data_IF_543426563982
#
_entry.id   IF_543426563982
#
_cell.length_a   1.000
_cell.length_b   1.000
_cell.length_c   1.000
_cell.angle_alpha   90.00
_cell.angle_beta   90.00
_cell.angle_gamma   90.00
#
_symmetry.space_group_name_H-M   'P 1'
#
loop_
_entity.id
_entity.type
_entity.pdbx_description
1 polymer ?
#
# COMPACT_ATOMS: atom_id res chain seq x y z
N UNK A 1 -0.66 -9.47 -17.00
CA UNK A 1 -1.95 -9.01 -17.85
C UNK A 1 -3.22 -9.12 -16.31
N UNK A 2 -3.88 -8.10 -16.04
CA UNK A 2 -4.92 -8.37 -14.96
C UNK A 2 -5.98 -9.09 -15.74
N UNK A 3 -6.56 -10.30 -14.73
CA UNK A 3 -7.41 -11.49 -15.39
C UNK A 3 -8.64 -10.14 -15.54
N UNK A 4 -9.33 -9.46 -16.33
CA UNK A 4 -10.42 -8.61 -16.39
C UNK A 4 -11.10 -9.95 -16.99
N UNK A 5 -12.36 -9.82 -15.64
CA UNK A 5 -13.77 -10.80 -16.10
C UNK A 5 -14.16 -11.11 -14.55
N UNK A 6 -13.26 -11.73 -13.29
CA UNK A 6 -14.09 -11.54 -12.22
C UNK A 6 -15.08 -10.83 -11.22
N UNK A 7 -15.90 -11.18 -11.48
CA UNK A 7 -16.91 -10.01 -10.77
C UNK A 7 -16.16 -10.08 -9.09
N UNK A 8 -17.07 -9.07 -8.46
CA UNK A 8 -15.90 -8.94 -6.94
C UNK A 8 -16.76 -9.95 -5.79
N UNK A 9 -17.98 -10.53 -6.31
CA UNK A 9 -18.05 -11.82 -5.09
C UNK A 9 -17.07 -13.09 -5.60
N UNK A 10 -16.38 -13.05 -6.94
CA UNK A 10 -15.74 -14.08 -7.35
C UNK A 10 -13.89 -13.70 -6.72
N UNK A 11 -13.41 -12.62 -6.49
CA UNK A 11 -12.57 -12.39 -6.31
C UNK A 11 -12.89 -12.43 -4.75
N UNK A 12 -14.00 -12.61 -3.94
CA UNK A 12 -13.84 -12.16 -2.87
C UNK A 12 -14.26 -13.62 -1.97
N UNK A 13 -14.48 -15.20 -2.85
CA UNK A 13 -14.53 -15.77 -2.50
C UNK A 13 -13.14 -16.59 -2.33
N UNK A 14 -12.22 -16.11 -3.38
CA UNK A 14 -11.13 -16.66 -3.11
C UNK A 14 -10.39 -16.24 -1.39
N UNK A 15 -10.96 -15.82 -0.56
CA UNK A 15 -10.29 -14.69 0.91
C UNK A 15 -9.24 -15.54 1.91
N UNK A 16 -9.73 -17.02 2.07
CA UNK A 16 -9.14 -17.58 2.80
C UNK A 16 -7.37 -17.93 2.05
N UNK A 17 -7.04 -17.71 0.63
CA UNK A 17 -5.69 -17.20 0.55
C UNK A 17 -5.13 -16.02 1.04
N UNK A 18 -5.75 -14.97 0.87
CA UNK A 18 -5.40 -13.78 1.09
C UNK A 18 -5.13 -13.64 2.85
N UNK A 19 -5.82 -14.10 3.24
CA UNK A 19 -5.61 -14.01 4.88
C UNK A 19 -4.23 -15.05 5.35
N UNK A 20 -4.50 -16.22 4.56
CA UNK A 20 -2.53 -17.15 4.36
C UNK A 20 -1.31 -16.28 4.44
N UNK A 21 -1.82 -14.92 3.45
CA UNK A 21 -0.56 -14.19 2.16
C UNK A 21 0.06 -12.86 3.10
N UNK A 22 -0.38 -12.83 4.27
CA UNK A 22 0.11 -11.56 5.31
C UNK A 22 0.81 -12.47 6.22
N UNK A 23 2.07 -11.39 6.59
CA UNK A 23 2.80 -12.17 7.60
C UNK A 23 2.74 -12.26 8.95
N UNK A 24 3.25 -12.69 9.60
CA UNK A 24 2.36 -12.40 11.25
C UNK A 24 2.61 -11.17 12.07
N UNK A 25 3.39 -10.55 11.32
CA UNK A 25 3.69 -9.22 11.86
C UNK A 25 2.32 -8.37 11.41
N UNK A 26 2.39 -8.60 10.26
CA UNK A 26 1.13 -7.28 9.88
C UNK A 26 -0.05 -8.06 10.18
N UNK A 27 -0.50 -9.45 10.29
CA UNK A 27 -1.73 -9.96 11.36
C UNK A 27 -1.50 -9.39 12.32
N UNK A 28 -0.38 -9.17 13.41
CA UNK A 28 -0.46 -8.86 14.70
C UNK A 28 -0.63 -7.12 14.81
N UNK A 29 -0.23 -6.47 13.81
CA UNK A 29 -0.25 -4.81 13.71
C UNK A 29 -2.14 -5.33 13.22
N UNK A 30 -2.61 -5.97 12.82
CA UNK A 30 -4.22 -5.69 12.29
C UNK A 30 -5.00 -6.35 13.33
N UNK A 31 -4.63 -7.10 14.56
CA UNK A 31 -5.80 -7.57 15.11
C UNK A 31 -5.99 -7.34 16.36
N UNK A 32 -6.35 -7.44 17.38
CA UNK A 32 -6.82 -8.37 19.03
C UNK A 32 -8.15 -9.38 19.02
N UNK A 33 -8.90 -8.72 18.13
CA UNK A 33 -9.77 -10.06 18.25
C UNK A 33 -10.71 -10.18 16.71
N UNK A 34 -10.75 -11.40 16.34
CA UNK A 34 -11.52 -11.87 14.78
C UNK A 34 -12.90 -12.52 15.07
N UNK A 35 -13.73 -11.38 14.72
CA UNK A 35 -15.06 -11.52 14.46
C UNK A 35 -15.24 -11.87 13.16
N UNK A 36 -15.90 -12.69 12.33
CA UNK A 36 -15.76 -12.89 11.41
C UNK A 36 -16.85 -11.50 10.59
N UNK A 37 -16.60 -11.13 9.64
CA UNK A 37 -17.58 -9.61 9.66
C UNK A 37 -17.69 -9.86 8.01
N UNK A 38 -18.76 -9.42 7.35
CA UNK A 38 -19.06 -9.33 5.41
C UNK A 38 -17.75 -8.90 5.33
N UNK A 39 -17.10 -9.22 3.87
CA UNK A 39 -15.85 -8.25 3.11
C UNK A 39 -16.49 -6.99 2.83
N UNK A 40 -15.92 -5.78 3.49
CA UNK A 40 -15.80 -4.68 3.13
C UNK A 40 -16.57 -3.93 4.39
N UNK A 41 -17.56 -4.83 5.35
CA UNK A 41 -17.61 -4.38 6.48
C UNK A 41 -16.78 -4.22 7.62
N UNK A 42 -15.36 -3.77 7.54
CA UNK A 42 -14.13 -3.80 8.29
C UNK A 42 -14.23 -2.29 8.91
N UNK A 43 -13.82 -1.69 10.17
CA UNK A 43 -13.55 -0.77 10.57
C UNK A 43 -12.21 -0.22 10.21
N UNK A 44 -11.84 0.97 10.52
CA UNK A 44 -10.48 1.65 10.66
C UNK A 44 -10.38 1.94 12.24
N UNK A 45 -9.44 1.60 12.82
CA UNK A 45 -8.82 2.40 13.84
C UNK A 45 -8.39 3.54 14.24
N UNK A 46 -8.86 4.54 15.04
CA UNK A 46 -8.64 6.16 14.97
C UNK A 46 -7.27 6.05 15.97
N UNK A 47 -5.91 6.33 15.41
CA UNK A 47 -4.49 6.50 15.58
C UNK A 47 -4.16 7.79 16.15
N UNK A 48 -5.34 8.38 16.85
CA UNK A 48 -5.47 9.95 17.43
C UNK A 48 -5.66 10.96 16.59
N UNK A 49 -6.33 11.66 16.16
CA UNK A 49 -7.03 12.20 14.67
C UNK A 49 -6.78 12.29 13.90
N UNK A 50 -6.86 10.75 13.49
CA UNK A 50 -6.89 9.91 11.97
C UNK A 50 -8.43 9.93 11.98
N UNK A 51 -9.30 10.25 11.93
CA UNK A 51 -10.45 10.37 11.50
C UNK A 51 -10.84 10.73 10.15
N UNK A 52 -10.00 11.63 9.64
CA UNK A 52 -10.45 12.19 8.20
C UNK A 52 -9.53 11.58 7.18
N UNK A 53 -8.24 10.89 7.75
CA UNK A 53 -8.00 9.73 6.25
C UNK A 53 -8.91 8.14 6.73
N UNK A 54 -9.19 7.99 7.94
CA UNK A 54 -10.30 6.93 8.31
C UNK A 54 -11.67 6.56 6.99
N UNK A 55 -12.55 7.97 7.12
CA UNK A 55 -13.39 8.37 5.86
C UNK A 55 -12.70 8.18 4.52
N UNK A 56 -11.95 8.81 4.05
CA UNK A 56 -11.22 8.74 2.89
C UNK A 56 -10.85 7.35 2.33
N UNK A 57 -10.31 6.52 2.89
CA UNK A 57 -9.85 5.24 2.95
C UNK A 57 -10.68 4.33 2.90
N UNK A 58 -11.85 4.21 3.55
CA UNK A 58 -12.87 3.92 3.77
C UNK A 58 -13.95 3.62 1.98
N UNK A 59 -13.99 5.18 1.85
CA UNK A 59 -14.86 5.34 0.58
C UNK A 59 -13.74 5.05 -0.92
N UNK A 60 -12.56 4.98 -0.44
CA UNK A 60 -12.01 4.58 -1.74
C UNK A 60 -11.63 3.24 -2.02
N UNK A 61 -11.67 2.40 -0.89
CA UNK A 61 -11.66 0.58 -0.55
C UNK A 61 -12.89 0.52 -1.02
N UNK A 62 -14.15 1.36 -0.82
CA UNK A 62 -15.05 0.88 -1.64
C UNK A 62 -15.81 1.20 -2.61
N UNK A 63 -14.48 1.91 -3.59
CA UNK A 63 -14.52 2.61 -5.20
C UNK A 63 -14.56 1.29 -5.64
N UNK A 64 -15.43 0.17 -6.40
CA UNK A 64 -15.84 -0.90 -6.67
C UNK A 64 -14.27 -1.29 -7.94
N UNK A 65 -14.55 -0.31 -8.76
CA UNK A 65 -13.35 -0.42 -9.41
C UNK A 65 -11.81 -0.52 -9.48
N UNK A 66 -11.49 0.30 -8.29
CA UNK A 66 -9.95 0.52 -7.46
C UNK A 66 -10.01 -0.76 -6.78
N UNK A 67 -11.48 -1.21 -5.91
CA UNK A 67 -11.14 -1.92 -4.93
C UNK A 67 -10.93 -3.72 -5.71
N UNK A 68 -11.34 -3.87 -6.81
CA UNK A 68 -11.18 -5.23 -7.48
C UNK A 68 -10.04 -4.92 -8.40
N UNK A 69 -9.61 -3.86 -8.40
CA UNK A 69 -7.90 -3.54 -9.12
C UNK A 69 -6.72 -3.94 -7.93
N UNK A 70 -6.90 -3.35 -6.85
CA UNK A 70 -6.38 -3.99 -5.85
C UNK A 70 -6.12 -5.21 -5.71
N UNK A 71 -7.30 -5.48 -5.34
CA UNK A 71 -7.64 -7.40 -4.48
C UNK A 71 -6.86 -8.30 -6.10
N UNK A 72 -7.44 -7.57 -7.39
CA UNK A 72 -7.07 -9.11 -8.23
C UNK A 72 -5.20 -9.23 -8.52
N UNK A 73 -4.89 -8.33 -7.76
CA UNK A 73 -2.85 -8.42 -7.96
C UNK A 73 -2.81 -9.14 -6.80
N UNK A 74 -1.92 -10.13 -6.77
CA UNK A 74 -0.44 -10.85 -6.26
C UNK A 74 -0.54 -10.06 -4.99
N UNK A 75 -0.64 -10.73 -3.96
CA UNK A 75 -0.11 -9.89 -2.77
C UNK A 75 1.47 -9.91 -2.96
N UNK A 76 1.95 -8.81 -2.60
CA UNK A 76 3.64 -8.47 -2.81
C UNK A 76 3.98 -9.40 -1.72
N UNK A 77 5.43 -10.10 -2.45
CA UNK A 77 6.29 -10.79 -1.55
C UNK A 77 6.61 -9.70 -0.33
N UNK A 78 6.50 -10.69 1.28
CA UNK A 78 7.15 -10.03 2.19
C UNK A 78 8.80 -9.49 2.13
N UNK A 79 8.79 -7.93 2.12
CA UNK A 79 9.98 -7.70 1.96
C UNK A 79 11.14 -8.22 2.80
N UNK A 80 11.93 -9.35 2.40
CA UNK A 80 12.82 -9.98 2.86
C UNK A 80 13.60 -8.61 3.92
N UNK A 81 13.33 -8.55 5.49
CA UNK A 81 14.09 -7.47 6.15
C UNK A 81 15.33 -8.38 6.80
N UNK A 82 16.25 -8.74 5.64
CA UNK A 82 17.51 -9.72 5.57
C UNK A 82 18.17 -9.36 4.58
N UNK A 83 18.53 -8.00 4.39
CA UNK A 83 20.18 -7.38 3.91
C UNK A 83 20.37 -6.03 4.24
N UNK A 84 20.34 -6.13 5.52
CA UNK A 84 21.44 -5.64 5.68
C UNK A 84 22.67 -6.43 5.07
N UNK A 85 22.98 -6.34 4.05
CA UNK A 85 23.99 -6.62 3.12
C UNK A 85 25.14 -5.96 3.06
N UNK A 86 26.11 -5.54 3.61
CA UNK A 86 27.46 -4.97 3.87
C UNK A 86 27.79 -3.77 2.61
N UNK A 87 27.87 -2.68 3.98
CA UNK A 87 28.96 -1.81 3.25
C UNK A 87 30.39 -2.80 2.72
N UNK A 88 30.42 -2.71 1.19
CA UNK A 88 31.68 -3.18 0.61
C UNK A 88 31.87 -1.79 -0.51
N UNK A 89 33.38 -1.23 0.21
CA UNK A 89 34.06 -0.55 -0.98
C UNK A 89 34.63 -1.25 -1.85
N UNK A 90 34.16 -0.59 -2.87
CA UNK A 90 35.22 -0.61 -4.04
C UNK A 90 35.36 -0.12 -4.80
N UNK A 91 36.30 1.00 -5.53
CA UNK A 91 36.78 2.00 -6.11
C UNK A 91 35.63 1.67 -7.64
N UNK A 92 35.44 3.13 -8.06
CA UNK A 92 35.26 3.78 -9.58
C UNK A 92 34.39 5.25 -9.23
N UNK A 93 35.01 5.80 -9.85
CA UNK A 93 35.01 7.27 -9.96
C UNK A 93 33.29 8.07 -10.64
N UNK A 94 32.31 7.48 -10.38
CA UNK A 94 31.03 8.09 -11.49
C UNK A 94 30.32 8.86 -10.52
N UNK A 95 30.30 10.13 -10.05
CA UNK A 95 29.20 11.21 -10.00
C UNK A 95 27.81 10.84 -10.36
N UNK A 96 26.89 9.99 -10.15
CA UNK A 96 25.68 10.67 -10.48
C UNK A 96 24.74 10.57 -9.41
N UNK A 97 23.95 11.40 -8.61
CA UNK A 97 23.59 11.80 -7.73
C UNK A 97 22.79 10.90 -6.74
N UNK A 98 23.42 10.08 -5.60
CA UNK A 98 22.53 9.06 -4.88
C UNK A 98 21.14 9.49 -4.46
N UNK A 99 20.63 11.17 -4.37
CA UNK A 99 19.32 11.47 -3.85
C UNK A 99 18.19 10.37 -4.47
N UNK A 100 18.50 9.93 -5.96
CA UNK A 100 17.27 9.19 -6.53
C UNK A 100 17.42 7.88 -5.72
N UNK A 101 18.41 7.11 -5.53
CA UNK A 101 18.47 5.42 -5.08
C UNK A 101 18.01 5.74 -3.44
N UNK A 102 18.31 6.99 -2.47
CA UNK A 102 17.70 7.05 -1.47
C UNK A 102 15.68 7.24 -1.35
N UNK A 103 15.40 7.77 -2.66
CA UNK A 103 13.94 8.18 -3.19
C UNK A 103 12.95 6.81 -3.35
N UNK A 104 14.01 5.89 -3.76
CA UNK A 104 13.80 4.12 -4.00
C UNK A 104 13.15 3.59 -2.98
N UNK A 105 13.69 3.82 -1.99
CA UNK A 105 13.12 3.61 -0.77
C UNK A 105 11.76 4.06 -0.27
N UNK A 106 11.11 4.92 -1.08
CA UNK A 106 9.87 5.49 -1.14
C UNK A 106 9.16 4.36 -0.61
N UNK A 107 8.06 4.55 0.76
CA UNK A 107 7.33 3.73 1.23
C UNK A 107 6.25 3.67 -0.03
N UNK A 108 5.81 2.50 -0.75
CA UNK A 108 5.34 2.60 -2.09
C UNK A 108 3.17 2.82 -1.68
N UNK A 109 3.19 3.80 -2.09
CA UNK A 109 2.05 3.92 -1.45
C UNK A 109 0.57 3.33 -2.36
N UNK A 110 1.07 2.69 -3.03
CA UNK A 110 -0.16 2.11 -4.01
C UNK A 110 0.19 0.30 -3.08
N UNK A 111 1.18 -0.12 -2.92
CA UNK A 111 1.30 -1.39 -2.39
C UNK A 111 0.50 -1.23 -0.90
N UNK A 112 0.79 -0.23 0.15
CA UNK A 112 0.55 -0.11 1.38
C UNK A 112 -1.10 0.11 1.61
N UNK A 113 -1.89 0.55 0.24
CA UNK A 113 -3.10 0.90 -0.18
C UNK A 113 -3.94 -0.72 -0.41
N UNK A 114 -2.78 -1.87 -1.30
CA UNK A 114 -2.93 -2.97 -1.71
C UNK A 114 -3.36 -3.70 -0.35
N UNK A 115 -2.28 -3.46 0.49
CA UNK A 115 -2.33 -4.14 1.81
C UNK A 115 -3.46 -4.15 2.71
N UNK A 116 -4.12 -2.83 2.82
CA UNK A 116 -5.25 -1.81 3.56
C UNK A 116 -6.24 -2.95 3.07
N UNK A 117 -6.35 -2.63 1.99
CA UNK A 117 -7.33 -3.25 0.80
C UNK A 117 -7.95 -4.64 1.05
N UNK A 118 -6.76 -5.18 1.12
CA UNK A 118 -6.94 -6.69 1.49
C UNK A 118 -7.30 -7.11 2.86
N UNK A 119 -6.82 -6.31 3.70
CA UNK A 119 -7.29 -6.37 5.28
C UNK A 119 -9.08 -5.88 5.67
N UNK A 120 -9.24 -5.35 4.74
CA UNK A 120 -10.72 -4.58 4.60
C UNK A 120 -11.33 -5.45 4.19
N UNK A 121 -11.15 -6.41 3.23
CA UNK A 121 -12.10 -7.24 2.40
C UNK A 121 -12.09 -8.58 2.77
N UNK A 122 -10.89 -9.16 3.26
CA UNK A 122 -10.76 -10.58 3.60
C UNK A 122 -11.59 -11.02 5.04
N UNK A 123 -12.81 -10.17 5.26
CA UNK A 123 -13.98 -10.50 6.28
C UNK A 123 -13.61 -11.32 8.03
N UNK A 124 -12.28 -11.05 7.76
CA UNK A 124 -11.64 -11.70 9.31
C UNK A 124 -11.45 -10.87 10.72
N UNK A 125 -11.86 -9.82 9.66
CA UNK A 125 -11.64 -8.60 11.17
C UNK A 125 -12.80 -7.36 11.32
N UNK A 126 -13.01 -7.62 12.60
CA UNK A 126 -13.52 -5.77 12.89
C UNK A 126 -13.22 -5.01 12.46
N UNK A 127 -11.88 -4.92 13.24
CA UNK A 127 -11.20 -3.31 12.81
C UNK A 127 -9.69 -3.75 12.62
N UNK A 128 -9.29 -3.15 11.75
CA UNK A 128 -7.48 -2.89 11.26
C UNK A 128 -6.93 -1.30 11.57
N UNK A 129 -5.65 -1.77 11.60
CA UNK A 129 -5.45 -0.22 11.87
C UNK A 129 -4.53 0.12 10.38
N UNK A 130 -4.99 1.25 10.26
CA UNK A 130 -4.16 2.22 8.96
C UNK A 130 -2.92 2.38 8.84
N UNK A 131 -2.38 2.54 9.92
CA UNK A 131 -1.14 2.83 10.58
C UNK A 131 0.25 3.04 9.01
N UNK A 132 0.50 1.84 8.44
CA UNK A 132 1.19 1.25 7.10
C UNK A 132 0.68 2.47 6.32
N UNK A 133 -0.44 2.87 5.50
CA UNK A 133 -0.55 3.65 4.64
C UNK A 133 -0.73 5.15 5.32
N UNK A 134 -1.02 5.72 6.46
CA UNK A 134 -0.70 6.97 7.15
C UNK A 134 0.61 7.25 6.80
N UNK A 135 1.59 6.65 7.32
CA UNK A 135 3.57 6.58 7.02
C UNK A 135 3.78 6.74 5.29
N UNK A 136 3.39 6.09 4.76
CA UNK A 136 3.03 6.37 3.10
C UNK A 136 2.64 7.31 3.13
N UNK A 137 1.58 8.06 3.19
CA UNK A 137 1.10 9.26 3.03
C UNK A 137 1.90 10.24 3.37
N UNK A 138 2.44 10.53 4.77
CA UNK A 138 2.89 11.75 5.51
C UNK A 138 4.64 11.97 4.55
N UNK A 139 4.89 10.59 4.65
CA UNK A 139 6.59 10.71 3.84
C UNK A 139 6.73 10.90 2.48
N UNK A 140 5.42 10.89 1.88
CA UNK A 140 4.97 11.11 0.19
C UNK A 140 4.66 12.70 0.27
N UNK A 141 4.24 13.19 1.40
CA UNK A 141 3.63 14.66 2.04
C UNK A 141 4.56 15.41 2.66
N UNK A 142 6.01 14.80 2.83
CA UNK A 142 7.26 15.01 3.37
C UNK A 142 7.21 17.19 3.29
N UNK A 143 7.44 17.40 4.24
CA UNK A 143 7.20 19.52 4.76
C UNK A 143 5.62 19.51 4.29
N UNK A 144 4.63 18.79 4.94
CA UNK A 144 3.24 18.76 4.44
C UNK A 144 2.75 18.92 6.39
N UNK A 145 1.68 19.57 6.28
CA UNK A 145 0.96 19.10 7.52
C UNK A 145 0.78 17.51 8.21
N UNK A 146 0.75 16.58 6.89
CA UNK A 146 0.73 15.30 7.26
C UNK A 146 2.28 14.36 7.80
N UNK A 147 3.74 15.47 7.89
CA UNK A 147 4.90 15.04 8.33
C UNK A 147 4.66 15.34 10.26
N UNK A 148 5.21 14.21 10.56
CA UNK A 148 4.71 14.00 12.59
C UNK A 148 3.26 13.39 12.96
N UNK A 149 2.46 13.60 12.25
CA UNK A 149 1.31 12.50 11.78
C UNK A 149 0.03 12.42 13.69
N UNK A 150 0.28 13.67 13.77
CA UNK A 150 -1.04 13.23 15.14
C UNK A 150 -1.78 14.52 15.36
N UNK A 151 -1.76 15.74 14.63
CA UNK A 151 -2.91 16.40 14.57
C UNK A 151 -4.24 16.05 12.93
N UNK A 152 -5.06 17.08 13.51
CA UNK A 152 -6.28 16.97 12.80
C UNK A 152 -6.20 17.24 11.59
N UNK A 153 -6.24 16.68 10.03
CA UNK A 153 -6.34 17.63 8.90
C UNK A 153 -7.29 17.60 8.03
N UNK A 154 -7.03 18.07 7.19
CA UNK A 154 -8.23 18.20 5.91
C UNK A 154 -8.43 16.97 4.90
N UNK A 155 -9.48 15.86 5.07
CA UNK A 155 -9.82 15.04 4.39
C UNK A 155 -9.67 14.94 3.08
N UNK A 156 -10.24 16.25 2.32
CA UNK A 156 -9.67 16.65 0.88
C UNK A 156 -8.29 16.60 0.26
N UNK A 157 -7.45 17.28 1.60
CA UNK A 157 -6.06 17.54 1.14
C UNK A 157 -5.27 16.05 1.28
N UNK A 158 -5.38 14.91 1.96
CA UNK A 158 -5.13 13.91 2.11
C UNK A 158 -5.47 12.71 1.36
N UNK A 159 -7.12 13.08 0.53
CA UNK A 159 -7.36 12.84 -0.57
C UNK A 159 -6.30 12.87 -2.35
N UNK A 160 -5.90 14.22 -1.48
CA UNK A 160 -5.06 14.85 -3.33
C UNK A 160 -3.57 14.05 -2.94
N UNK A 161 -3.35 13.85 -1.87
CA UNK A 161 -1.61 13.40 -1.45
C UNK A 161 -1.95 11.74 -1.54
N UNK A 162 -3.02 11.15 -1.36
CA UNK A 162 -2.80 9.59 -1.66
C UNK A 162 -3.21 9.42 -2.96
N UNK A 163 -3.80 10.05 -3.59
CA UNK A 163 -4.33 9.79 -5.45
C UNK A 163 -2.86 10.25 -5.93
N UNK A 164 -2.53 11.02 -5.49
CA UNK A 164 -1.02 11.41 -6.70
C UNK A 164 -0.13 10.58 -6.68
N UNK A 165 -0.01 10.44 -5.16
CA UNK A 165 0.83 8.79 -4.59
C UNK A 165 0.75 8.14 -5.08
N UNK A 166 -0.16 7.51 -5.41
CA UNK A 166 -0.71 6.10 -5.96
C UNK A 166 -0.71 6.21 -7.15
N UNK A 167 -1.24 7.49 -8.20
CA UNK A 167 -0.83 7.72 -9.85
C UNK A 167 0.58 7.59 -10.05
N UNK A 168 1.41 8.47 -9.36
CA UNK A 168 3.03 8.22 -9.25
C UNK A 168 3.82 6.44 -9.61
N UNK A 169 3.04 6.04 -8.55
CA UNK A 169 3.94 4.76 -8.28
C UNK A 169 3.51 3.51 -8.99
N UNK A 170 1.97 4.24 -10.27
CA UNK A 170 1.42 3.27 -11.41
C UNK A 170 2.43 3.76 -12.15
N UNK A 171 2.74 5.18 -12.75
CA UNK A 171 3.43 5.48 -13.99
C UNK A 171 4.40 5.29 -14.10
N UNK A 172 5.31 4.86 -12.91
CA UNK A 172 6.71 4.32 -12.38
C UNK A 172 6.99 2.98 -13.01
N UNK A 173 6.04 2.32 -12.60
CA UNK A 173 5.85 0.57 -13.16
C UNK A 173 5.65 0.25 -14.33
N UNK A 174 4.61 1.95 -15.21
CA UNK A 174 4.68 1.98 -16.62
C UNK A 174 5.46 1.80 -17.48
N UNK A 175 6.76 2.92 -17.07
CA UNK A 175 8.25 3.46 -17.79
C UNK A 175 8.95 2.13 -17.17
N UNK A 176 9.37 1.54 -16.35
CA UNK A 176 10.01 0.60 -16.08
C UNK A 176 9.91 -0.32 -16.83
N UNK A 177 8.86 -1.27 -17.74
CA UNK A 177 8.56 -2.30 -18.06
C UNK A 177 8.84 -1.78 -19.49
N UNK A 178 9.09 -0.79 -19.85
CA UNK A 178 9.17 -0.19 -21.50
C UNK A 178 10.72 -0.42 -21.91
N UNK A 179 11.78 -0.56 -20.61
CA UNK A 179 13.13 0.01 -20.57
C UNK A 179 13.16 -1.44 -20.65
N UNK A 180 12.94 -2.50 -20.30
CA UNK A 180 13.23 -3.77 -20.18
C UNK A 180 13.21 -4.66 -21.48
N UNK A 181 11.69 -4.44 -22.04
CA UNK A 181 11.57 -4.80 -23.39
C UNK A 181 12.26 -4.11 -24.64
N UNK A 182 13.12 -3.66 -24.33
CA UNK A 182 13.98 -2.73 -25.21
C UNK A 182 15.55 -3.23 -25.10
N UNK A 183 15.91 -3.86 -23.97
CA UNK A 183 17.32 -4.28 -23.78
C UNK A 183 16.98 -5.96 -24.24
N UNK A 184 16.28 -6.84 -24.46
CA UNK A 184 16.26 -7.48 -25.07
C UNK A 184 16.28 -8.22 -26.23
N UNK A 185 16.41 -7.83 -27.16
CA UNK A 185 16.29 -7.30 -28.85
C UNK A 185 18.05 -6.93 -29.19
N UNK A 186 18.91 -7.14 -28.94
CA UNK A 186 20.07 -7.08 -28.82
C UNK A 186 21.64 -8.00 -28.83
#
# INVERSE_FOLDING_TARGET
RPQTGQSLSQILANHSAVINSFDQETLDQLSPNRLSTSPGLTGLRNLGNSCYANCVLQCLSNTVLLATHFLAQPPEPPANEGSAASSKSADSDAVLDDADSRKARQLNIAASFSKLCRALWCGAFASVSPAGILTAVGRYAAGSTFEGGQEQQDAQEFLLFLLDGMHEDFNRRSTGKAFESSSASL
#
